data_IF_989105394304
#
_entry.id   IF_989105394304
#
_cell.length_a   1.000
_cell.length_b   1.000
_cell.length_c   1.000
_cell.angle_alpha   90.00
_cell.angle_beta   90.00
_cell.angle_gamma   90.00
#
_symmetry.space_group_name_H-M   'P 1'
#
loop_
_entity.id
_entity.type
_entity.pdbx_description
1 polymer ?
#
# COMPACT_ATOMS: atom_id res chain seq x y z
N UNK A 1 -15.76 -1.47 -6.37
CA UNK A 1 -15.45 -0.78 -5.08
C UNK A 1 -13.93 -1.13 -5.82
N UNK A 2 -12.97 -0.13 -4.53
CA UNK A 2 -11.19 -0.27 -4.54
C UNK A 2 -10.71 -0.83 -3.55
N UNK A 3 -9.75 -0.99 -3.74
CA UNK A 3 -8.81 -1.63 -2.38
C UNK A 3 -7.38 -0.81 -2.41
N UNK A 4 -6.82 -0.88 -0.74
CA UNK A 4 -5.60 0.22 -0.61
C UNK A 4 -5.15 -0.60 -0.07
N UNK A 5 -3.67 -0.62 -0.16
CA UNK A 5 -2.47 -1.51 1.61
C UNK A 5 -1.21 -0.36 1.25
N UNK A 6 -0.97 -0.54 2.00
CA UNK A 6 0.18 -0.03 2.60
C UNK A 6 1.52 -0.86 1.45
N UNK A 7 2.15 -0.08 1.40
CA UNK A 7 3.95 -0.50 0.54
C UNK A 7 4.68 -1.19 1.74
N UNK A 8 5.55 -1.70 1.48
CA UNK A 8 6.95 -2.14 2.41
C UNK A 8 8.28 -1.89 2.44
N UNK A 9 8.65 -1.83 3.74
CA UNK A 9 10.42 -1.51 4.08
C UNK A 9 11.13 -2.43 2.97
N UNK A 10 10.90 -3.77 2.73
CA UNK A 10 11.61 -4.46 2.11
C UNK A 10 11.18 -4.19 0.56
N UNK A 11 11.80 -4.43 -0.09
CA UNK A 11 12.01 -5.01 -1.43
C UNK A 11 12.71 -5.57 -2.45
N UNK A 12 12.47 -6.05 -3.16
CA UNK A 12 12.60 -7.57 -4.13
C UNK A 12 13.09 -6.67 -5.47
N UNK A 13 13.89 -5.66 -5.99
CA UNK A 13 14.05 -5.37 -7.35
C UNK A 13 15.33 -6.48 -7.90
N UNK A 14 15.63 -7.55 -7.29
CA UNK A 14 16.51 -8.61 -8.39
C UNK A 14 16.00 -9.94 -8.68
N UNK A 15 14.50 -10.70 -7.93
CA UNK A 15 14.19 -11.67 -9.16
C UNK A 15 13.77 -10.96 -9.95
N UNK A 16 13.48 -11.73 -11.30
CA UNK A 16 12.97 -11.73 -12.57
C UNK A 16 11.39 -11.55 -12.00
N UNK A 17 10.65 -10.51 -12.93
CA UNK A 17 9.02 -10.20 -13.01
C UNK A 17 8.41 -11.37 -13.40
N UNK A 18 7.70 -12.20 -13.11
CA UNK A 18 6.77 -13.24 -13.64
C UNK A 18 5.76 -12.66 -14.68
N UNK A 19 5.49 -11.59 -14.69
CA UNK A 19 4.90 -10.96 -15.42
C UNK A 19 5.31 -9.92 -16.51
N UNK A 20 5.33 -9.57 -18.11
CA UNK A 20 5.64 -8.40 -18.40
C UNK A 20 4.99 -7.64 -18.73
N UNK A 21 3.06 -7.86 -18.50
CA UNK A 21 2.67 -6.66 -18.45
C UNK A 21 3.13 -5.49 -17.21
N UNK A 22 2.67 -4.31 -17.53
CA UNK A 22 3.36 -3.24 -17.07
C UNK A 22 2.99 -2.10 -17.36
N UNK A 23 2.55 -0.67 -16.29
CA UNK A 23 2.51 0.49 -16.74
C UNK A 23 3.12 1.71 -15.84
N UNK A 24 3.06 2.86 -16.06
CA UNK A 24 3.75 3.99 -16.25
C UNK A 24 3.34 4.67 -14.59
N UNK A 25 3.59 4.78 -13.41
CA UNK A 25 2.94 5.95 -12.65
C UNK A 25 2.07 6.86 -12.86
N UNK A 26 1.19 7.21 -12.71
CA UNK A 26 1.03 8.44 -12.86
C UNK A 26 1.08 9.77 -12.77
N UNK A 27 1.84 9.56 -10.89
CA UNK A 27 2.40 10.73 -10.03
C UNK A 27 3.73 11.07 -10.03
N UNK A 28 3.84 10.75 -11.59
CA UNK A 28 5.91 11.27 -11.59
C UNK A 28 6.14 12.35 -11.22
N UNK A 29 5.43 13.69 -11.53
CA UNK A 29 5.43 14.69 -12.08
C UNK A 29 6.16 15.68 -10.76
N UNK A 30 5.36 14.66 -9.56
CA UNK A 30 5.31 15.12 -8.29
C UNK A 30 6.42 13.90 -7.12
N UNK A 31 6.72 12.87 -7.74
CA UNK A 31 7.84 12.00 -7.37
C UNK A 31 9.40 12.80 -7.49
N UNK A 32 9.37 13.40 -8.79
CA UNK A 32 10.53 14.06 -9.11
C UNK A 32 10.89 15.41 -8.17
N UNK A 33 9.92 15.57 -7.53
CA UNK A 33 9.83 17.10 -7.29
C UNK A 33 10.32 16.36 -5.52
N UNK A 34 10.23 15.06 -4.99
CA UNK A 34 10.27 14.11 -3.93
C UNK A 34 11.74 14.12 -3.87
N UNK A 35 12.28 13.82 -4.97
CA UNK A 35 13.53 13.20 -5.38
C UNK A 35 14.52 14.04 -4.98
N UNK A 36 13.98 15.63 -6.01
CA UNK A 36 14.89 16.64 -5.85
C UNK A 36 15.44 17.33 -4.53
N UNK A 37 14.13 16.75 -3.71
CA UNK A 37 14.33 17.27 -1.97
C UNK A 37 15.23 16.41 -1.40
N UNK A 38 14.86 15.31 -1.76
CA UNK A 38 16.00 14.14 -1.49
C UNK A 38 17.24 13.98 -1.26
N UNK A 39 17.57 14.47 -3.41
CA UNK A 39 18.74 14.79 -3.52
C UNK A 39 19.92 15.70 -2.61
N UNK A 40 19.45 16.85 -2.31
CA UNK A 40 20.01 17.82 -1.00
C UNK A 40 20.46 17.43 0.29
N UNK A 41 20.03 15.57 0.55
CA UNK A 41 20.67 15.27 1.88
C UNK A 41 21.94 14.61 1.61
N UNK A 42 22.73 14.26 2.23
CA UNK A 42 23.22 13.70 2.58
C UNK A 42 23.29 12.35 3.67
N UNK A 43 24.16 11.40 3.95
CA UNK A 43 24.03 10.33 4.27
C UNK A 43 23.28 10.64 5.65
N UNK A 44 24.17 11.08 6.39
CA UNK A 44 23.62 11.77 7.55
C UNK A 44 21.95 12.34 8.45
N UNK A 45 21.88 13.30 7.34
CA UNK A 45 20.51 13.71 7.10
C UNK A 45 19.63 12.73 7.06
N UNK A 46 19.78 11.59 5.89
CA UNK A 46 18.76 10.63 5.35
C UNK A 46 18.73 9.98 6.92
N UNK A 47 19.85 9.22 7.39
CA UNK A 47 19.96 8.19 8.78
C UNK A 47 19.03 8.98 9.72
N UNK A 48 18.88 10.53 9.99
CA UNK A 48 18.46 11.00 11.37
C UNK A 48 16.74 11.04 10.77
N UNK A 49 16.12 11.67 9.34
CA UNK A 49 14.78 12.03 9.25
C UNK A 49 14.37 10.35 8.78
N UNK A 50 15.33 9.17 8.24
CA UNK A 50 14.67 8.11 8.03
C UNK A 50 14.43 7.16 9.71
N UNK A 51 14.99 7.27 10.17
CA UNK A 51 15.60 6.60 11.33
C UNK A 51 16.19 5.35 11.19
N UNK A 52 16.86 4.92 10.09
CA UNK A 52 17.88 4.08 9.58
C UNK A 52 19.56 4.25 9.85
N UNK A 53 20.15 2.82 9.59
CA UNK A 53 21.58 2.87 9.48
C UNK A 53 22.20 3.75 8.37
N UNK A 54 23.07 3.76 8.74
CA UNK A 54 24.30 4.61 8.02
C UNK A 54 24.25 3.84 6.55
N UNK A 55 24.34 2.70 6.50
CA UNK A 55 24.42 1.95 4.96
C UNK A 55 23.20 2.17 4.86
N UNK A 56 21.95 1.72 5.35
CA UNK A 56 20.55 2.29 4.27
C UNK A 56 20.50 3.57 4.08
N UNK A 57 20.79 4.29 4.88
CA UNK A 57 21.01 5.91 4.33
C UNK A 57 21.82 6.14 3.19
N UNK A 58 23.34 5.79 3.04
CA UNK A 58 23.71 5.74 2.01
C UNK A 58 23.45 4.82 0.74
N UNK A 59 22.88 3.61 1.18
CA UNK A 59 21.92 2.97 -0.17
C UNK A 59 21.03 4.01 -0.56
N UNK A 60 20.12 4.92 -0.04
CA UNK A 60 19.22 5.55 -0.05
C UNK A 60 19.34 6.79 -1.26
N UNK A 61 20.44 7.73 -0.32
CA UNK A 61 21.30 8.57 -1.42
C UNK A 61 21.95 8.62 -2.61
N UNK A 62 22.49 7.16 -2.88
CA UNK A 62 22.29 6.41 -4.31
C UNK A 62 21.36 6.21 -4.83
N UNK A 63 20.22 5.72 -4.76
CA UNK A 63 19.26 5.38 -5.03
C UNK A 63 18.19 6.63 -5.49
N UNK A 64 18.46 7.69 -5.21
CA UNK A 64 17.76 8.92 -5.39
C UNK A 64 18.81 9.90 -6.25
N UNK A 65 19.78 10.08 -6.30
CA UNK A 65 21.11 10.34 -7.16
C UNK A 65 20.46 9.51 -8.69
N UNK A 66 20.54 8.34 -8.65
CA UNK A 66 20.45 7.60 -9.43
C UNK A 66 19.11 7.46 -10.08
N UNK A 67 17.87 7.89 -9.49
CA UNK A 67 16.44 7.85 -10.06
C UNK A 67 16.24 8.74 -11.03
N UNK A 68 15.37 8.41 -12.07
CA UNK A 68 15.23 9.40 -12.78
C UNK A 68 13.41 8.83 -13.41
N UNK A 69 12.64 9.53 -14.21
CA UNK A 69 11.82 9.04 -14.47
C UNK A 69 11.38 7.76 -15.92
N UNK A 70 12.70 7.38 -16.57
CA UNK A 70 12.17 6.58 -17.26
C UNK A 70 12.52 4.97 -16.56
N UNK A 71 11.28 4.16 -17.20
CA UNK A 71 10.97 3.27 -16.39
C UNK A 71 10.94 2.33 -17.57
N UNK A 72 11.88 1.14 -17.24
CA UNK A 72 11.23 0.19 -18.45
C UNK A 72 11.52 -1.60 -17.52
N UNK A 73 11.60 -1.90 -17.62
CA UNK A 73 11.60 -3.36 -17.38
C UNK A 73 13.07 -4.24 -16.66
N UNK A 74 14.18 -2.99 -17.34
CA UNK A 74 15.45 -3.58 -17.13
C UNK A 74 15.73 -2.82 -15.24
N UNK A 75 15.43 -1.38 -15.57
CA UNK A 75 15.86 -0.70 -14.53
C UNK A 75 14.89 -0.12 -13.47
N UNK A 76 13.20 -0.85 -13.48
CA UNK A 76 12.56 -1.07 -12.72
C UNK A 76 11.10 -2.11 -12.72
N UNK A 77 11.11 -2.66 -11.58
CA UNK A 77 10.44 -3.65 -11.23
C UNK A 77 8.31 -2.91 -11.08
N UNK A 78 7.81 -3.70 -11.68
CA UNK A 78 6.23 -3.61 -10.87
C UNK A 78 6.11 -3.63 -9.38
N UNK A 79 5.14 -2.49 -9.05
CA UNK A 79 5.26 -2.36 -7.90
C UNK A 79 4.71 -3.72 -6.85
N UNK A 80 3.79 -4.52 -7.05
CA UNK A 80 3.16 -5.68 -6.59
C UNK A 80 3.79 -6.85 -6.23
N UNK A 81 5.18 -6.65 -7.30
CA UNK A 81 5.89 -7.59 -7.41
C UNK A 81 7.82 -7.37 -6.34
N UNK A 82 7.95 -5.71 -6.28
CA UNK A 82 9.11 -5.46 -6.06
C UNK A 82 9.00 -5.14 -4.37
N UNK A 83 7.26 -5.29 -3.72
CA UNK A 83 7.39 -5.08 -2.67
C UNK A 83 7.37 -6.58 -1.62
N UNK A 84 8.04 -6.23 -0.68
CA UNK A 84 7.87 -7.78 0.29
C UNK A 84 7.62 -7.41 1.32
N UNK A 85 7.52 -8.78 2.40
CA UNK A 85 6.82 -8.38 4.16
C UNK A 85 5.87 -9.06 4.17
N UNK A 86 5.01 -8.88 5.03
CA UNK A 86 3.99 -9.50 5.73
C UNK A 86 2.68 -9.50 5.22
N UNK A 87 2.18 -8.05 4.40
CA UNK A 87 0.97 -8.11 3.84
C UNK A 87 1.49 -8.64 2.44
N UNK A 88 2.48 -8.40 1.58
CA UNK A 88 2.45 -9.65 0.79
C UNK A 88 2.97 -10.73 0.87
N UNK A 89 3.45 -11.16 1.48
CA UNK A 89 3.39 -12.59 2.07
C UNK A 89 1.99 -13.16 2.23
N UNK A 90 1.16 -12.57 2.84
CA UNK A 90 -0.57 -12.77 2.51
C UNK A 90 -0.49 -12.83 0.96
N UNK A 91 -0.67 -11.71 0.51
CA UNK A 91 -1.17 -11.21 -0.77
C UNK A 91 -0.35 -12.52 -1.93
N UNK A 92 0.76 -13.00 -1.99
CA UNK A 92 1.06 -14.08 -2.13
C UNK A 92 1.05 -14.28 -4.04
N UNK A 93 1.49 -13.02 -4.02
CA UNK A 93 1.05 -12.75 -5.52
C UNK A 93 1.59 -13.53 -6.86
N UNK A 94 2.66 -14.48 -6.45
CA UNK A 94 3.84 -15.61 -7.18
C UNK A 94 2.47 -16.61 -7.83
N UNK A 95 1.20 -16.53 -6.99
CA UNK A 95 0.37 -17.84 -7.63
C UNK A 95 -0.92 -17.04 -8.12
N UNK A 96 -0.42 -15.71 -8.58
CA UNK A 96 -1.52 -15.06 -9.50
C UNK A 96 -1.34 -15.53 -11.15
N UNK A 97 -2.84 -15.39 -11.51
CA UNK A 97 -2.59 -15.44 -13.36
C UNK A 97 -2.78 -13.93 -14.02
N UNK A 98 -3.08 -14.22 -15.21
CA UNK A 98 -3.27 -12.95 -15.64
C UNK A 98 -4.55 -12.62 -15.34
N UNK A 99 -5.73 -12.98 -14.82
CA UNK A 99 -7.13 -12.38 -15.01
C UNK A 99 -6.69 -11.85 -13.22
N UNK A 100 -6.15 -12.43 -12.46
CA UNK A 100 -5.62 -12.04 -10.90
C UNK A 100 -4.99 -11.07 -11.23
N UNK A 101 -3.87 -10.36 -11.99
CA UNK A 101 -3.22 -9.34 -12.91
C UNK A 101 -3.98 -8.61 -13.02
N UNK A 102 -4.62 -8.64 -14.07
CA UNK A 102 -5.79 -7.22 -14.11
C UNK A 102 -7.01 -7.10 -13.67
N UNK A 103 -7.41 -8.09 -12.84
CA UNK A 103 -8.24 -7.71 -11.89
C UNK A 103 -7.56 -6.38 -10.63
N UNK A 104 -6.59 -7.09 -9.94
CA UNK A 104 -5.38 -6.11 -9.33
C UNK A 104 -5.16 -5.02 -10.17
N UNK A 105 -4.96 -5.00 -11.22
CA UNK A 105 -4.55 -3.44 -11.84
C UNK A 105 -5.47 -2.58 -11.64
N UNK A 106 -6.87 -3.25 -11.38
CA UNK A 106 -8.17 -2.56 -11.81
C UNK A 106 -8.64 -1.93 -10.40
N UNK A 107 -8.23 -2.73 -9.59
CA UNK A 107 -9.02 -2.78 -8.37
C UNK A 107 -7.93 -2.29 -6.92
N UNK A 108 -7.12 -2.85 -7.29
CA UNK A 108 -5.58 -2.72 -5.84
C UNK A 108 -4.69 -1.04 -6.43
N UNK A 109 -4.84 -0.65 -5.16
CA UNK A 109 -3.89 0.67 -5.31
C UNK A 109 -2.96 0.32 -4.10
N UNK A 110 -1.77 0.51 -4.27
CA UNK A 110 -0.96 0.96 -3.14
C UNK A 110 -0.17 2.12 -2.63
N UNK A 111 -0.53 2.41 -1.67
CA UNK A 111 -0.38 3.73 -1.21
C UNK A 111 1.35 4.15 -1.27
N UNK A 112 2.12 5.09 -1.56
CA UNK A 112 3.50 5.31 -1.77
C UNK A 112 4.05 6.89 -1.08
N UNK A 113 4.82 6.49 -0.58
CA UNK A 113 5.28 7.82 0.09
C UNK A 113 5.77 9.17 -1.18
N UNK A 114 6.73 8.32 -1.82
CA UNK A 114 7.49 8.51 -3.10
C UNK A 114 6.47 8.74 -4.32
N UNK A 115 5.58 7.71 -4.32
CA UNK A 115 4.86 7.41 -5.84
C UNK A 115 3.23 8.09 -5.31
N UNK A 116 3.11 8.40 -4.08
CA UNK A 116 1.60 8.82 -3.92
C UNK A 116 0.60 7.36 -4.03
N UNK A 117 0.26 7.21 -5.00
CA UNK A 117 -0.19 5.83 -4.88
C UNK A 117 -0.24 5.48 -6.44
N UNK A 118 0.14 3.81 -6.17
CA UNK A 118 0.91 2.80 -7.69
C UNK A 118 -0.31 2.28 -7.79
N UNK A 119 -0.82 2.00 -8.67
CA UNK A 119 -1.13 0.35 -9.25
C UNK A 119 -0.27 -0.52 -9.23
N UNK A 120 -0.71 -2.38 -9.09
CA UNK A 120 -0.01 -3.10 -8.98
C UNK A 120 1.48 -3.41 -10.17
N UNK A 121 0.82 -3.21 -11.37
CA UNK A 121 1.81 -3.31 -12.70
C UNK A 121 3.12 -1.75 -12.77
N UNK A 122 2.57 -0.94 -11.99
CA UNK A 122 3.26 -0.12 -12.20
C UNK A 122 4.96 0.13 -12.33
N UNK A 123 5.46 0.16 -13.13
CA UNK A 123 7.04 -0.04 -12.64
C UNK A 123 7.43 1.13 -11.63
N UNK A 124 8.24 0.64 -10.66
CA UNK A 124 8.88 1.49 -9.43
C UNK A 124 10.50 1.53 -9.18
N UNK A 125 11.38 2.20 -9.26
CA UNK A 125 12.12 2.18 -8.68
C UNK A 125 12.88 1.59 -7.56
N UNK A 126 13.92 0.95 -6.65
CA UNK A 126 13.66 1.01 -5.09
C UNK A 126 14.29 2.57 -4.80
N UNK A 127 13.75 2.20 -3.97
CA UNK A 127 13.36 3.65 -2.59
C UNK A 127 13.02 3.31 -1.22
N UNK A 128 13.63 4.03 -0.59
CA UNK A 128 13.00 4.29 0.62
C UNK A 128 12.27 5.47 1.32
N UNK A 129 11.48 6.06 1.26
CA UNK A 129 10.86 7.09 1.92
C UNK A 129 9.12 6.76 2.35
N UNK A 130 8.89 6.48 3.75
CA UNK A 130 7.46 6.63 4.72
C UNK A 130 6.31 7.50 4.25
N UNK A 131 5.90 7.65 4.35
CA UNK A 131 4.61 8.37 4.46
C UNK A 131 4.91 9.28 5.53
N UNK A 132 5.10 8.92 6.65
CA UNK A 132 5.19 9.64 8.07
C UNK A 132 6.71 10.25 8.40
N UNK A 133 7.32 10.61 6.53
CA UNK A 133 8.74 11.20 6.88
C UNK A 133 8.52 12.72 7.04
N UNK A 134 8.92 13.58 7.97
CA UNK A 134 9.12 14.74 8.27
C UNK A 134 10.24 15.49 7.00
N UNK A 135 10.26 14.99 5.92
CA UNK A 135 10.62 15.54 4.89
C UNK A 135 10.49 17.22 4.53
N UNK A 136 11.06 17.97 4.15
CA UNK A 136 10.82 19.65 4.06
C UNK A 136 10.33 19.66 2.58
N UNK A 137 9.68 20.26 2.41
CA UNK A 137 9.54 20.27 0.83
C UNK A 137 8.77 21.86 0.70
N UNK A 138 8.74 21.97 -0.75
CA UNK A 138 8.04 23.33 -1.08
C UNK A 138 6.32 23.23 -0.56
N UNK A 139 5.97 22.41 -0.10
CA UNK A 139 4.25 22.61 0.53
C UNK A 139 4.17 22.48 1.63
N UNK A 140 5.23 22.30 2.57
CA UNK A 140 5.65 22.27 4.24
C UNK A 140 6.64 21.06 4.72
N UNK A 141 6.41 20.98 6.10
CA UNK A 141 6.90 20.09 6.97
C UNK A 141 7.00 18.64 6.89
N UNK A 142 6.32 18.50 6.03
CA UNK A 142 6.25 16.77 5.45
C UNK A 142 5.17 16.24 4.74
N UNK A 143 5.77 14.66 4.16
CA UNK A 143 4.80 14.37 3.31
C UNK A 143 3.23 14.24 2.98
N UNK A 144 2.78 14.50 4.37
CA UNK A 144 1.06 15.11 3.98
C UNK A 144 0.74 16.10 3.90
N UNK A 145 1.69 16.82 3.88
CA UNK A 145 1.74 18.23 3.20
C UNK A 145 1.29 18.41 2.05
N UNK A 146 2.67 17.90 1.28
CA UNK A 146 3.46 17.63 -0.10
C UNK A 146 2.15 16.89 -0.87
N UNK A 147 1.17 15.75 -0.46
CA UNK A 147 0.68 15.22 -1.23
C UNK A 147 -0.75 16.05 -0.82
N UNK A 148 -1.03 16.90 0.20
CA UNK A 148 -2.24 17.25 0.51
C UNK A 148 -3.95 16.36 -0.35
N UNK A 149 -4.62 16.69 -1.06
CA UNK A 149 -5.33 16.37 -1.68
C UNK A 149 -5.04 14.98 -2.65
N UNK A 150 -3.78 15.63 -3.30
CA UNK A 150 -3.42 14.51 -4.61
C UNK A 150 -3.74 12.88 -4.80
N UNK A 151 -3.80 12.56 -3.81
CA UNK A 151 -4.12 11.26 -3.36
C UNK A 151 -5.41 10.92 -3.70
N UNK A 152 -5.93 11.73 -2.73
CA UNK A 152 -7.58 11.80 -2.59
C UNK A 152 -8.51 11.44 -3.89
N UNK A 153 -7.79 12.96 -4.52
CA UNK A 153 -8.58 12.98 -5.81
C UNK A 153 -8.11 12.13 -6.69
N UNK A 154 -6.96 11.43 -6.75
CA UNK A 154 -6.39 10.09 -7.59
C UNK A 154 -7.45 8.86 -7.36
N UNK A 155 -7.61 8.81 -5.71
CA UNK A 155 -8.73 7.62 -5.78
C UNK A 155 -10.27 8.26 -6.20
N UNK A 156 -10.21 9.46 -6.25
CA UNK A 156 -11.80 9.93 -6.30
C UNK A 156 -12.39 9.26 -8.19
N UNK A 157 -10.81 10.20 -8.74
CA UNK A 157 -11.11 9.73 -10.65
C UNK A 157 -11.69 8.07 -10.57
N UNK A 158 -11.12 6.98 -9.76
CA UNK A 158 -11.59 5.50 -9.92
C UNK A 158 -12.93 5.21 -9.49
N UNK A 159 -13.26 5.99 -8.20
CA UNK A 159 -14.32 5.81 -7.15
C UNK A 159 -15.53 5.81 -7.58
N UNK A 160 -15.75 7.28 -8.52
CA UNK A 160 -16.86 8.02 -9.11
C UNK A 160 -17.32 7.13 -10.20
N UNK A 161 -16.66 6.15 -10.72
CA UNK A 161 -16.90 5.73 -11.94
C UNK A 161 -17.50 3.99 -11.37
N UNK A 162 -17.49 3.70 -10.38
CA UNK A 162 -18.10 2.08 -9.55
C UNK A 162 -19.25 2.64 -9.22
N UNK A 163 -20.30 1.08 -9.75
CA UNK A 163 -21.44 1.36 -9.05
C UNK A 163 -21.60 1.57 -7.29
N UNK A 164 -21.01 0.41 -6.86
CA UNK A 164 -20.07 0.58 -5.02
C UNK A 164 -19.04 1.57 -4.99
N UNK A 165 -19.47 2.98 -4.69
CA UNK A 165 -18.52 3.50 -4.39
C UNK A 165 -18.14 3.47 -2.53
N UNK A 166 -16.65 2.76 -2.69
CA UNK A 166 -16.58 2.20 -1.83
C UNK A 166 -14.84 1.76 -2.14
N UNK A 167 -13.90 2.06 -0.66
CA UNK A 167 -12.80 1.98 -0.83
C UNK A 167 -12.23 0.77 0.59
N UNK A 168 -12.19 -0.25 0.08
CA UNK A 168 -11.62 -0.94 1.39
C UNK A 168 -9.80 -0.43 1.92
N UNK A 169 -10.12 -0.09 3.01
CA UNK A 169 -8.73 0.29 3.69
C UNK A 169 -8.03 -0.99 4.17
N UNK A 170 -7.42 -1.39 3.48
CA UNK A 170 -6.22 -2.61 3.89
C UNK A 170 -5.07 -1.96 4.46
N UNK A 171 -4.65 -0.85 4.56
CA UNK A 171 -3.67 0.41 4.69
C UNK A 171 -3.12 0.50 6.14
N UNK A 172 -2.28 0.74 6.46
CA UNK A 172 -1.85 0.96 7.84
C UNK A 172 -2.48 2.88 8.15
N UNK A 173 -2.81 2.73 9.50
CA UNK A 173 -3.18 4.24 9.88
C UNK A 173 -2.17 5.21 9.37
N UNK A 174 -0.92 5.06 9.45
CA UNK A 174 0.44 6.18 8.52
C UNK A 174 0.05 6.46 7.43
N UNK A 175 -0.33 5.62 6.33
CA UNK A 175 -0.77 5.51 4.77
C UNK A 175 -1.82 5.68 4.75
N UNK A 176 -3.03 5.55 5.55
CA UNK A 176 -4.44 5.72 5.32
C UNK A 176 -4.86 7.81 5.35
N UNK A 177 -4.13 8.00 6.52
CA UNK A 177 -3.66 9.42 6.83
C UNK A 177 -3.41 10.26 5.53
N UNK A 178 -3.31 9.63 4.56
CA UNK A 178 -2.78 10.41 3.20
C UNK A 178 -3.77 10.38 2.38
N UNK A 179 -5.05 9.83 2.82
CA UNK A 179 -6.27 10.03 2.15
C UNK A 179 -7.09 11.02 3.24
N UNK A 180 -7.65 12.41 2.34
CA UNK A 180 -8.50 13.26 3.06
C UNK A 180 -9.67 12.86 2.97
N UNK A 181 -10.40 12.28 4.05
CA UNK A 181 -11.60 11.45 4.33
C UNK A 181 -13.12 12.94 3.83
N UNK A 182 -12.84 13.55 4.27
CA UNK A 182 -13.80 15.09 4.16
C UNK A 182 -14.24 15.23 2.47
N UNK A 183 -13.15 14.81 1.91
CA UNK A 183 -13.18 15.23 0.07
C UNK A 183 -12.91 13.95 -0.66
N UNK A 184 -12.96 12.52 -0.17
CA UNK A 184 -13.13 11.29 -0.33
C UNK A 184 -14.82 10.72 -0.78
N UNK A 185 -15.07 10.54 -2.25
CA UNK A 185 -16.63 10.77 -2.70
C UNK A 185 -16.88 9.49 -2.86
N UNK A 186 -16.82 8.49 -1.68
CA UNK A 186 -17.24 7.43 -0.99
C UNK A 186 -17.65 7.41 0.58
N UNK A 187 -17.38 5.88 0.19
CA UNK A 187 -17.49 5.33 1.49
C UNK A 187 -16.28 4.58 1.86
N UNK A 188 -15.75 4.53 3.35
CA UNK A 188 -14.12 3.63 3.67
C UNK A 188 -14.66 2.63 4.26
N UNK A 189 -14.46 1.72 3.89
CA UNK A 189 -14.60 0.30 5.27
C UNK A 189 -13.05 -0.49 5.73
N UNK A 190 -13.09 -0.48 6.48
CA UNK A 190 -11.74 -0.76 7.61
C UNK A 190 -12.08 -2.33 7.77
N UNK A 191 -11.81 -3.17 7.31
CA UNK A 191 -11.67 -4.56 8.22
C UNK A 191 -10.14 -4.49 8.89
N UNK A 192 -10.87 -4.70 10.21
CA UNK A 192 -9.90 -5.27 11.32
C UNK A 192 -9.78 -6.67 11.72
N UNK A 193 -8.16 -6.93 11.98
CA UNK A 193 -7.69 -8.29 12.45
C UNK A 193 -7.35 -8.45 13.82
N UNK A 194 -8.31 -9.38 14.32
CA UNK A 194 -7.74 -9.30 16.09
C UNK A 194 -7.50 -10.84 16.26
N UNK A 195 -6.43 -10.81 17.05
CA UNK A 195 -6.34 -12.44 17.99
C UNK A 195 -6.59 -12.43 19.32
N UNK A 196 -7.07 -14.20 19.71
CA UNK A 196 -7.10 -14.02 21.05
C UNK A 196 -5.77 -14.73 21.61
N UNK A 197 -5.40 -13.38 22.45
CA UNK A 197 -4.07 -13.66 23.44
C UNK A 197 -4.78 -13.00 25.02
N UNK A 198 -4.40 -13.70 25.55
CA UNK A 198 -4.40 -13.41 27.37
C UNK A 198 -5.77 -13.21 27.68
N UNK A 199 -6.88 -13.91 27.08
CA UNK A 199 -8.30 -13.63 27.70
C UNK A 199 -8.57 -12.36 26.81
N UNK A 200 -8.18 -11.64 25.88
CA UNK A 200 -8.69 -10.72 24.83
C UNK A 200 -8.55 -10.90 23.70
N UNK A 201 -9.55 -10.21 22.90
CA UNK A 201 -8.91 -9.86 21.36
C UNK A 201 -8.30 -8.61 21.44
N UNK A 202 -7.55 -8.66 21.05
CA UNK A 202 -6.48 -7.52 20.16
C UNK A 202 -5.83 -7.80 18.59
N UNK A 203 -5.42 -6.53 17.74
CA UNK A 203 -4.54 -6.32 17.29
C UNK A 203 -2.95 -6.66 17.82
N UNK A 204 -2.53 -7.75 16.52
CA UNK A 204 -1.09 -8.12 16.38
C UNK A 204 -0.89 -7.50 15.18
N UNK A 205 0.17 -6.91 15.81
CA UNK A 205 0.69 -6.06 14.42
C UNK A 205 1.60 -6.82 12.86
N UNK A 206 2.02 -7.64 13.67
CA UNK A 206 2.68 -8.68 12.28
C UNK A 206 1.27 -9.62 11.54
N UNK A 207 0.34 -10.15 12.63
CA UNK A 207 -0.34 -10.92 12.14
C UNK A 207 -1.90 -10.19 11.07
N UNK A 208 -1.83 -8.71 12.08
CA UNK A 208 -2.91 -7.79 10.74
C UNK A 208 -2.56 -7.98 9.77
N UNK A 209 -1.19 -6.93 9.93
CA UNK A 209 -0.78 -7.05 8.61
C UNK A 209 -0.57 -8.42 7.03
N UNK A 210 0.04 -9.69 8.12
CA UNK A 210 -0.56 -10.36 7.08
C UNK A 210 -2.12 -10.67 6.63
N UNK A 211 -3.18 -10.52 7.75
CA UNK A 211 -4.50 -10.49 7.31
C UNK A 211 -4.57 -9.65 6.19
N UNK A 212 -4.44 -8.83 6.14
CA UNK A 212 -4.66 -8.02 5.10
C UNK A 212 -4.04 -8.07 4.40
N UNK A 213 -3.19 -8.57 3.71
CA UNK A 213 -2.63 -9.49 2.78
C UNK A 213 -3.66 -10.67 2.59
N UNK A 214 -4.18 -11.59 2.92
CA UNK A 214 -5.09 -12.36 2.58
C UNK A 214 -6.33 -11.89 2.87
N UNK A 215 -6.97 -10.70 3.02
CA UNK A 215 -7.96 -9.97 2.59
C UNK A 215 -7.73 -9.51 0.87
N UNK A 216 -6.89 -9.12 0.65
CA UNK A 216 -6.14 -8.51 -0.38
C UNK A 216 -6.70 -9.91 -1.68
N UNK A 217 -5.96 -10.55 -1.26
CA UNK A 217 -5.91 -11.96 -1.86
C UNK A 217 -7.09 -12.20 -2.43
N UNK A 218 -7.80 -12.57 -0.79
CA UNK A 218 -9.37 -12.91 -1.31
C UNK A 218 -10.21 -12.44 -1.88
N UNK A 219 -10.03 -11.17 -2.00
CA UNK A 219 -10.87 -9.92 -3.02
C UNK A 219 -10.22 -10.48 -4.38
N UNK A 220 -9.24 -10.29 -4.51
CA UNK A 220 -8.34 -10.61 -6.60
C UNK A 220 -8.88 -11.96 -6.61
N UNK A 221 -8.57 -12.56 -5.66
CA UNK A 221 -8.78 -14.43 -6.37
C UNK A 221 -10.26 -14.73 -6.42
N UNK A 222 -11.06 -14.36 -5.46
CA UNK A 222 -12.73 -14.32 -6.09
C UNK A 222 -13.15 -13.01 -6.59
N UNK A 223 -12.43 -12.21 -7.48
CA UNK A 223 -12.95 -11.00 -7.68
C UNK A 223 -13.80 -10.34 -7.53
N UNK A 224 -13.87 -10.25 -5.92
CA UNK A 224 -15.08 -8.96 -5.10
C UNK A 224 -15.44 -7.98 -5.65
N UNK A 225 -16.63 -7.59 -6.10
CA UNK A 225 -16.76 -6.41 -6.17
C UNK A 225 -17.66 -5.51 -5.27
N UNK A 226 -18.48 -6.42 -4.45
CA UNK A 226 -19.61 -6.04 -3.62
C UNK A 226 -18.92 -6.22 -2.06
N UNK A 227 -18.96 -4.51 -1.53
CA UNK A 227 -18.78 -4.96 0.03
C UNK A 227 -19.09 -6.05 0.83
N UNK A 228 -20.45 -6.30 0.96
CA UNK A 228 -21.41 -7.76 1.39
C UNK A 228 -20.29 -8.53 1.41
N UNK A 229 -19.82 -8.84 0.25
CA UNK A 229 -18.79 -10.31 0.14
C UNK A 229 -17.65 -9.70 0.98
N UNK A 230 -17.33 -9.26 1.59
CA UNK A 230 -15.89 -8.95 2.49
C UNK A 230 -16.14 -9.96 4.03
N UNK A 231 -17.76 -10.13 3.77
CA UNK A 231 -18.14 -10.61 4.89
C UNK A 231 -17.92 -12.51 5.24
N UNK A 232 -17.76 -12.58 4.11
CA UNK A 232 -17.43 -14.14 3.84
C UNK A 232 -16.04 -15.01 3.86
N UNK A 233 -14.87 -13.62 4.16
CA UNK A 233 -13.87 -13.96 4.52
C UNK A 233 -13.83 -15.02 5.64
N UNK A 234 -12.93 -15.52 5.22
CA UNK A 234 -12.60 -16.91 6.72
C UNK A 234 -11.12 -17.54 6.65
N UNK A 235 -10.51 -16.57 5.49
CA UNK A 235 -8.47 -17.24 5.45
C UNK A 235 -7.88 -17.20 6.34
N UNK A 236 -7.17 -18.00 6.54
CA UNK A 236 -5.82 -18.12 7.38
C UNK A 236 -7.05 -18.02 9.48
N UNK A 237 -7.96 -18.78 9.59
CA UNK A 237 -8.62 -18.65 10.39
C UNK A 237 -9.05 -17.83 11.04
N UNK A 238 -9.60 -16.81 10.28
CA UNK A 238 -10.33 -15.71 10.66
C UNK A 238 -11.80 -15.70 10.47
N UNK A 239 -12.83 -15.09 11.33
CA UNK A 239 -14.23 -15.28 10.85
C UNK A 239 -14.78 -13.78 11.30
N UNK A 240 -15.69 -13.33 10.31
CA UNK A 240 -16.45 -12.47 10.90
C UNK A 240 -17.34 -12.36 11.64
N UNK A 241 -17.10 -10.75 12.60
CA UNK A 241 -18.16 -10.98 13.76
C UNK A 241 -19.33 -9.49 13.11
N UNK A 242 -20.05 -10.50 13.23
CA UNK A 242 -21.31 -9.31 13.13
C UNK A 242 -21.80 -8.44 14.31
N UNK A 243 -21.76 -8.85 15.77
CA UNK A 243 -22.34 -7.91 16.66
C UNK A 243 -21.22 -6.70 17.00
N UNK A 244 -19.74 -6.94 16.51
CA UNK A 244 -18.67 -6.07 16.55
C UNK A 244 -18.34 -5.45 15.19
N UNK A 245 -19.33 -5.47 14.44
CA UNK A 245 -19.01 -4.66 13.45
C UNK A 245 -20.03 -3.53 12.85
N UNK A 246 -19.79 -2.60 11.95
CA UNK A 246 -20.68 -1.86 11.75
C UNK A 246 -20.47 -1.48 9.98
N UNK A 247 -21.00 -0.46 9.15
CA UNK A 247 -20.81 -0.05 8.13
C UNK A 247 -19.48 0.45 7.71
N UNK A 248 -18.53 0.75 8.26
CA UNK A 248 -17.45 0.98 8.18
C UNK A 248 -16.04 0.61 8.62
N UNK A 249 -16.29 -0.14 9.42
CA UNK A 249 -15.43 -1.59 10.45
C UNK A 249 -15.90 -2.27 10.23
N UNK A 250 -15.35 -3.53 9.40
CA UNK A 250 -15.43 -4.94 9.72
C UNK A 250 -14.87 -5.70 10.65
N UNK A 251 -15.05 -6.32 11.48
CA UNK A 251 -14.27 -7.04 12.52
C UNK A 251 -14.07 -8.61 12.25
N UNK A 252 -12.97 -8.61 12.44
CA UNK A 252 -12.49 -10.48 12.13
C UNK A 252 -11.77 -10.86 13.37
N UNK A 253 -12.21 -12.05 13.53
CA UNK A 253 -11.14 -12.57 15.17
C UNK A 253 -10.58 -13.96 14.32
N UNK A 254 -9.65 -14.52 15.71
CA UNK A 254 -8.73 -15.35 15.08
C UNK A 254 -8.56 -16.05 16.43
N UNK A 255 -9.10 -17.22 16.47
CA UNK A 255 -8.33 -18.22 17.45
C UNK A 255 -6.59 -18.06 17.90
N UNK A 256 -6.00 -18.04 18.87
CA UNK A 256 -4.37 -18.23 18.34
C UNK A 256 -4.35 -19.92 18.52
N UNK A 257 -5.17 -20.68 18.92
CA UNK A 257 -5.09 -21.79 19.56
C UNK A 257 -5.53 -22.85 18.19
N UNK A 258 -5.28 -22.68 16.87
CA UNK A 258 -5.91 -23.63 16.34
C UNK A 258 -4.31 -23.89 14.84
#
# INVERSE_FOLDING_TARGET
>A
MIVVISPSKTLDCKTPAIVKKHSTPELLAYSRQLVEQCRKLDSAHISDLMKVSEKIADLNVKRFAEWDSEFTLVNAKQAILAFKGDVYSGLDVETFDDFDFDFAQSKLRILSGLYGVLRPLDLMKPYRLEMGTKLNNPKGKNLYHFWGDIITEKLNELVVTLQEKVLVNLASNEYTKSINIDKFQGRIITPVFKEYKNGVYKVIGLHAKRARGLMARYIIKNQVTEPKQLTEFNTGGYLFSVPDSDDTKLIFYRDSEL
#
